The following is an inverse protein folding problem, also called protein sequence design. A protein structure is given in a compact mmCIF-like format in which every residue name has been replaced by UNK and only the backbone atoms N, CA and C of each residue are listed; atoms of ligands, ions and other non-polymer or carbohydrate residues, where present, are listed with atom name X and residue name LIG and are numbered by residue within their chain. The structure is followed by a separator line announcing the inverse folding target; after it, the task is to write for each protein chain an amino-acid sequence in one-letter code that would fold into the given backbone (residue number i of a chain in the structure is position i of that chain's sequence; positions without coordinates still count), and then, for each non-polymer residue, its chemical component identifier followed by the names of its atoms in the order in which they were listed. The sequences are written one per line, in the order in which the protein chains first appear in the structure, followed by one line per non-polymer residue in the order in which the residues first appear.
data_IF_161215683084
#
_entry.id   IF_161215683084
#
_cell.length_a   1.000
_cell.length_b   1.000
_cell.length_c   1.000
_cell.angle_alpha   90.00
_cell.angle_beta   90.00
_cell.angle_gamma   90.00
#
_symmetry.space_group_name_H-M   'P 1'
#
loop_
_entity.id
_entity.type
_entity.pdbx_description
1 polymer ?
#
# COMPACT_ATOMS: atom_id res chain seq x y z
N UNK A 1 -9.85 -21.29 -1.43
CA UNK A 1 -8.78 -21.08 -1.40
C UNK A 1 -7.64 -21.73 -0.08
N UNK A 2 -6.83 -21.98 -0.35
CA UNK A 2 -5.81 -22.19 0.97
C UNK A 2 -5.73 -20.94 1.49
N UNK A 3 -5.26 -20.63 2.73
CA UNK A 3 -4.72 -19.74 3.56
C UNK A 3 -3.59 -19.90 3.21
N UNK A 4 -2.60 -18.71 2.59
CA UNK A 4 -1.10 -18.67 2.40
C UNK A 4 -0.12 -18.64 3.47
N UNK A 5 0.96 -18.97 3.63
CA UNK A 5 1.67 -19.71 4.42
C UNK A 5 2.58 -17.88 4.60
N UNK A 6 3.12 -17.71 5.33
CA UNK A 6 4.28 -16.28 5.59
C UNK A 6 5.34 -16.88 4.36
N UNK A 7 5.95 -18.03 4.34
CA UNK A 7 7.07 -18.21 3.19
C UNK A 7 6.33 -17.79 2.23
N UNK A 8 5.43 -18.02 1.61
CA UNK A 8 4.56 -18.22 0.36
C UNK A 8 4.49 -16.38 0.42
N UNK A 9 3.82 -15.48 1.28
CA UNK A 9 3.53 -14.16 1.27
C UNK A 9 4.55 -13.14 0.99
N UNK A 10 5.71 -13.36 1.74
CA UNK A 10 6.58 -13.25 1.50
C UNK A 10 7.84 -12.77 0.44
N UNK A 11 7.85 -14.06 -0.26
CA UNK A 11 8.45 -14.49 -1.61
C UNK A 11 7.41 -13.64 -2.82
N UNK A 12 6.28 -14.02 -2.24
CA UNK A 12 5.18 -13.00 -3.18
C UNK A 12 5.40 -11.66 -3.50
N UNK A 13 5.23 -11.13 -1.97
CA UNK A 13 5.43 -9.42 -1.89
C UNK A 13 6.95 -9.31 -2.78
N UNK A 14 8.08 -9.86 -2.33
CA UNK A 14 9.25 -9.54 -3.38
C UNK A 14 9.79 -9.07 -4.35
N UNK A 15 8.36 -10.07 -4.79
CA UNK A 15 8.34 -10.06 -6.36
C UNK A 15 7.22 -9.10 -6.74
N UNK A 16 6.56 -8.83 -6.39
CA UNK A 16 5.21 -7.17 -6.34
C UNK A 16 6.27 -6.56 -6.25
N UNK A 17 7.11 -6.18 -5.19
CA UNK A 17 7.74 -4.99 -4.86
C UNK A 17 8.61 -4.67 -6.05
N UNK A 18 9.33 -5.88 -6.21
CA UNK A 18 10.59 -5.55 -7.69
C UNK A 18 9.60 -5.12 -8.85
N UNK A 19 8.57 -5.53 -9.17
CA UNK A 19 7.93 -5.32 -10.39
C UNK A 19 6.86 -3.77 -10.52
N UNK A 20 6.29 -3.69 -9.13
CA UNK A 20 5.49 -2.72 -9.16
C UNK A 20 5.80 -1.38 -8.08
N UNK A 21 5.99 -2.20 -6.51
CA UNK A 21 5.84 -0.71 -5.54
C UNK A 21 7.09 -0.37 -5.57
N UNK A 22 8.39 -0.73 -6.05
CA UNK A 22 9.39 0.05 -5.65
C UNK A 22 9.44 0.75 -6.54
N UNK A 23 8.75 1.14 -7.66
CA UNK A 23 9.22 1.93 -9.24
C UNK A 23 8.11 3.03 -9.03
N UNK A 24 6.54 2.42 -7.92
CA UNK A 24 6.28 3.48 -8.08
C UNK A 24 6.78 4.26 -6.33
N UNK A 25 7.20 3.88 -5.42
CA UNK A 25 7.56 4.76 -4.74
C UNK A 25 8.89 5.40 -4.99
N UNK A 26 9.76 5.20 -5.73
CA UNK A 26 10.50 5.88 -7.02
C UNK A 26 10.42 6.90 -6.99
N UNK A 27 9.01 6.90 -8.21
CA UNK A 27 8.71 8.11 -8.63
C UNK A 27 7.79 9.43 -7.55
N UNK A 28 7.55 9.23 -6.52
CA UNK A 28 7.15 9.63 -5.74
C UNK A 28 8.22 10.24 -5.15
N UNK A 29 9.14 9.49 -4.41
CA UNK A 29 10.30 10.26 -3.96
C UNK A 29 10.76 11.38 -5.17
N UNK A 30 11.30 10.88 -6.27
CA UNK A 30 12.08 11.29 -6.60
C UNK A 30 11.88 12.21 -8.31
N UNK A 31 10.54 11.71 -8.69
CA UNK A 31 10.08 11.79 -9.90
C UNK A 31 9.61 12.99 -10.21
N UNK A 32 9.74 13.94 -11.32
CA UNK A 32 9.02 15.00 -11.52
C UNK A 32 7.33 14.57 -11.38
N UNK A 33 6.56 15.74 -12.27
CA UNK A 33 5.23 15.70 -11.67
C UNK A 33 4.62 14.86 -12.75
N UNK A 34 5.06 14.44 -13.87
CA UNK A 34 4.63 13.62 -15.24
C UNK A 34 4.66 11.99 -14.57
N UNK A 35 6.36 11.90 -14.14
CA UNK A 35 6.49 10.40 -13.45
C UNK A 35 5.73 10.45 -12.26
N UNK A 36 5.25 10.84 -11.22
CA UNK A 36 4.58 10.99 -9.79
C UNK A 36 3.07 10.49 -10.78
N UNK A 37 2.40 11.64 -12.30
CA UNK A 37 0.90 11.01 -12.97
C UNK A 37 1.02 9.57 -13.27
N UNK A 38 2.11 9.43 -13.96
CA UNK A 38 2.17 8.00 -14.81
C UNK A 38 2.21 6.74 -13.36
N UNK A 39 2.69 7.17 -12.04
CA UNK A 39 2.88 6.35 -11.09
C UNK A 39 1.90 5.77 -10.56
N UNK A 40 0.85 6.79 -10.21
CA UNK A 40 -0.69 7.10 -9.78
C UNK A 40 -1.40 6.34 -10.69
N UNK A 41 -1.23 6.38 -12.01
CA UNK A 41 -2.26 5.67 -13.12
C UNK A 41 -1.91 4.21 -12.71
N UNK A 42 -0.33 3.88 -13.13
CA UNK A 42 0.00 2.18 -13.04
C UNK A 42 -0.15 2.06 -11.97
N UNK A 43 -0.18 2.32 -10.83
CA UNK A 43 -0.82 2.10 -8.71
C UNK A 43 -2.24 1.76 -9.07
N UNK A 44 -3.08 3.06 -9.53
CA UNK A 44 -4.84 2.92 -9.57
C UNK A 44 -4.97 1.77 -10.27
N UNK A 45 -4.23 1.32 -11.53
CA UNK A 45 -4.61 -0.22 -12.38
C UNK A 45 -4.29 -0.92 -11.54
N UNK A 46 -2.85 -1.60 -11.15
CA UNK A 46 -2.71 -2.22 -10.54
C UNK A 46 -3.58 -2.98 -8.93
N UNK A 47 -3.65 -1.79 -7.93
CA UNK A 47 -4.14 -1.91 -7.00
C UNK A 47 -5.87 -1.87 -7.44
N UNK A 48 -6.32 -1.75 -8.54
CA UNK A 48 -7.74 -1.87 -8.92
C UNK A 48 -8.35 -0.52 -8.18
N UNK A 49 -7.92 0.80 -8.47
CA UNK A 49 -9.10 1.37 -7.42
C UNK A 49 -9.40 2.75 -8.63
N UNK A 50 -8.67 2.56 -9.64
CA UNK A 50 -8.82 3.54 -10.71
C UNK A 50 -9.96 3.86 -10.76
N UNK A 51 -11.05 3.20 -10.69
CA UNK A 51 -12.70 3.28 -10.95
C UNK A 51 -13.11 4.25 -9.73
N UNK A 52 -12.45 4.54 -8.48
CA UNK A 52 -13.12 5.37 -7.88
C UNK A 52 -12.95 6.98 -8.18
N UNK A 53 -11.70 7.02 -9.02
CA UNK A 53 -11.55 8.34 -9.61
C UNK A 53 -12.18 8.63 -11.01
N UNK A 54 -13.61 8.99 -11.02
CA UNK A 54 -14.27 9.11 -12.82
C UNK A 54 -12.93 10.07 -13.49
N UNK A 55 -13.01 10.57 -14.99
CA UNK A 55 -12.51 11.07 -15.69
C UNK A 55 -13.35 12.67 -16.03
N UNK A 56 -14.50 12.67 -15.42
CA UNK A 56 -15.28 13.87 -15.41
C UNK A 56 -14.72 14.48 -14.49
N UNK A 57 -14.27 14.40 -13.36
CA UNK A 57 -13.30 15.22 -11.89
C UNK A 57 -12.31 15.81 -12.58
N UNK A 58 -11.61 14.98 -13.77
CA UNK A 58 -10.18 15.51 -14.12
C UNK A 58 -9.55 15.64 -15.53
N UNK A 59 -9.72 14.74 -16.48
CA UNK A 59 -9.08 14.75 -17.72
C UNK A 59 -10.68 15.97 -18.37
N UNK A 60 -12.02 15.46 -18.46
CA UNK A 60 -12.83 16.19 -19.07
C UNK A 60 -13.36 17.51 -18.30
N UNK A 61 -12.05 17.93 -17.52
CA UNK A 61 -12.24 19.48 -17.18
C UNK A 61 -11.20 19.80 -17.30
N UNK A 62 -10.24 19.97 -18.28
CA UNK A 62 -8.97 19.93 -19.01
C UNK A 62 -7.67 20.09 -18.07
N UNK A 63 -8.06 18.98 -16.79
CA UNK A 63 -6.87 18.29 -15.79
C UNK A 63 -5.89 17.13 -16.49
N UNK A 64 -4.54 17.18 -15.89
CA UNK A 64 -4.30 16.00 -16.22
C UNK A 64 -4.59 14.64 -15.52
N UNK A 65 -5.00 13.70 -15.77
CA UNK A 65 -5.64 12.80 -15.31
C UNK A 65 -4.66 12.24 -13.46
N UNK A 66 -5.97 12.27 -12.85
CA UNK A 66 -5.06 12.45 -11.31
C UNK A 66 -4.27 13.43 -10.50
N UNK A 67 -4.46 14.51 -11.65
CA UNK A 67 -3.68 15.70 -10.84
C UNK A 67 -4.07 16.57 -9.52
N UNK A 68 -5.51 16.46 -9.54
CA UNK A 68 -6.17 16.91 -8.21
C UNK A 68 -5.43 15.58 -6.98
N UNK A 69 -5.42 14.67 -7.33
CA UNK A 69 -4.91 13.58 -6.35
C UNK A 69 -3.35 13.66 -6.25
N UNK A 70 -2.60 13.87 -6.85
CA UNK A 70 -1.18 14.48 -6.79
C UNK A 70 -1.16 15.50 -5.97
N UNK A 71 -1.27 16.91 -6.02
CA UNK A 71 -1.75 18.25 -5.59
C UNK A 71 -1.73 17.96 -3.76
N UNK A 72 -2.98 17.41 -3.90
CA UNK A 72 -3.57 17.28 -2.68
C UNK A 72 -2.29 16.14 -1.52
N UNK A 73 -1.97 14.67 -2.20
CA UNK A 73 -0.35 14.08 -1.77
C UNK A 73 0.66 15.02 -1.66
N UNK A 74 1.10 15.86 -2.58
CA UNK A 74 2.19 16.66 -3.03
C UNK A 74 2.76 17.38 -2.03
N UNK A 75 0.93 17.87 -0.80
CA UNK A 75 1.28 18.62 0.67
C UNK A 75 1.21 17.40 1.68
N UNK A 76 2.04 16.20 1.27
CA UNK A 76 1.77 15.51 2.78
C UNK A 76 3.00 15.03 3.03
N UNK A 77 3.16 14.77 3.97
CA UNK A 77 4.85 14.16 5.03
C UNK A 77 4.63 13.71 5.82
N UNK A 78 5.69 12.36 6.15
CA UNK A 78 5.18 11.70 7.22
C UNK A 78 5.21 11.99 8.47
N UNK A 79 5.83 13.63 8.32
CA UNK A 79 5.44 14.34 9.64
C UNK A 79 3.79 14.67 10.27
N UNK A 80 2.90 14.15 8.98
CA UNK A 80 1.47 14.54 9.57
C UNK A 80 0.49 13.72 9.77
N UNK A 81 1.47 12.71 10.35
CA UNK A 81 1.11 11.50 11.10
C UNK A 81 1.54 11.29 12.26
N UNK A 82 2.43 11.89 12.76
CA UNK A 82 3.05 11.77 14.29
C UNK A 82 1.72 11.58 15.17
N UNK A 83 0.76 12.87 15.22
CA UNK A 83 -0.15 13.27 16.30
C UNK A 83 -1.62 11.87 16.15
N UNK A 84 -1.88 12.20 15.30
CA UNK A 84 -2.80 11.35 14.82
C UNK A 84 -3.13 10.24 13.26
N UNK A 85 -2.40 9.37 13.19
CA UNK A 85 -2.22 9.11 12.33
C UNK A 85 -3.45 8.76 11.26
N UNK A 86 -4.62 8.26 12.10
CA UNK A 86 -6.09 7.86 11.13
C UNK A 86 -6.98 9.06 11.27
N UNK A 87 -7.16 10.06 11.96
CA UNK A 87 -7.40 11.38 11.94
C UNK A 87 -6.92 12.17 10.14
N UNK A 88 -5.78 12.03 10.30
CA UNK A 88 -4.45 12.50 9.13
C UNK A 88 -5.24 11.85 7.77
N UNK A 89 -5.51 10.77 7.83
CA UNK A 89 -5.69 9.97 6.74
C UNK A 89 -7.47 10.05 6.72
N UNK A 90 -7.70 10.10 7.06
CA UNK A 90 -9.52 10.68 7.19
C UNK A 90 -9.50 11.97 6.53
N UNK A 91 -9.21 13.00 6.84
CA UNK A 91 -8.83 14.42 6.30
C UNK A 91 -8.66 14.18 4.74
N UNK A 92 -7.67 13.66 4.57
CA UNK A 92 -6.56 13.43 3.46
C UNK A 92 -8.13 12.91 2.53
N UNK A 93 -8.31 11.64 3.41
CA UNK A 93 -9.87 10.61 1.94
C UNK A 93 -10.57 11.64 1.39
N UNK A 94 -11.32 12.53 2.82
CA UNK A 94 -12.46 14.03 2.52
C UNK A 94 -11.90 15.13 1.64
N UNK A 95 -10.76 15.03 1.55
CA UNK A 95 -9.90 16.15 0.68
C UNK A 95 -9.91 15.19 -0.81
N UNK A 96 -9.69 14.07 -0.85
CA UNK A 96 -9.75 13.51 -2.35
C UNK A 96 -10.84 13.34 -2.55
N UNK A 97 -11.65 12.99 -1.56
CA UNK A 97 -13.45 12.86 -2.22
C UNK A 97 -13.93 13.60 -3.13
N UNK A 98 -13.32 14.93 -2.23
CA UNK A 98 -14.37 16.26 -1.97
C UNK A 98 -14.05 16.44 -3.66
N UNK A 99 -12.83 16.36 -4.45
CA UNK A 99 -12.33 16.46 -5.93
C UNK A 99 -13.01 15.24 -6.52
N UNK A 100 -13.43 14.31 -6.31
CA UNK A 100 -14.28 13.72 -6.82
C UNK A 100 -15.29 12.95 -7.06
N UNK A 101 -16.31 14.01 -6.31
CA UNK A 101 -18.08 13.92 -6.14
C UNK A 101 -18.27 13.18 -4.81
N UNK A 102 -17.46 13.49 -3.90
CA UNK A 102 -17.44 12.91 -2.67
C UNK A 102 -17.81 11.33 -2.63
N UNK A 103 -17.28 10.81 -2.78
CA UNK A 103 -17.01 9.36 -3.18
C UNK A 103 -16.58 8.53 -1.93
N UNK A 104 -16.96 7.44 -1.77
CA UNK A 104 -15.73 6.78 -0.90
C UNK A 104 -14.09 6.15 -1.18
N UNK A 105 -13.47 6.62 -0.98
CA UNK A 105 -11.91 6.91 -1.48
C UNK A 105 -11.22 6.59 -0.07
N UNK A 106 -11.55 5.44 0.78
CA UNK A 106 -10.60 5.53 1.80
C UNK A 106 -9.19 4.34 1.27
N UNK A 107 -9.71 3.15 0.57
CA UNK A 107 -8.77 2.09 -0.07
C UNK A 107 -7.69 2.54 -0.85
N UNK A 108 -8.05 3.81 -1.66
CA UNK A 108 -7.69 4.32 -2.59
C UNK A 108 -6.74 5.47 -1.85
N UNK A 109 -6.87 6.26 -0.88
CA UNK A 109 -5.99 7.05 -0.31
C UNK A 109 -5.19 6.28 0.45
N UNK A 110 -5.22 5.62 1.64
CA UNK A 110 -4.39 4.64 2.22
C UNK A 110 -3.63 3.78 1.22
N UNK A 111 -3.79 3.56 0.05
CA UNK A 111 -3.05 2.99 -1.12
C UNK A 111 -1.90 3.76 -1.54
N UNK A 112 -1.94 4.77 -2.24
CA UNK A 112 -1.61 6.20 -2.79
C UNK A 112 -0.78 7.19 -1.67
N UNK A 113 -1.30 7.02 -0.27
CA UNK A 113 -0.43 7.38 0.80
C UNK A 113 0.90 6.52 0.85
N UNK A 114 0.62 5.07 1.13
CA UNK A 114 1.59 4.20 1.10
C UNK A 114 2.54 4.06 0.05
N UNK A 115 2.59 4.86 -1.14
CA UNK A 115 3.48 4.19 -2.26
C UNK A 115 3.96 6.06 -1.96
N UNK A 116 3.81 6.99 -1.17
CA UNK A 116 4.11 8.14 -1.13
C UNK A 116 5.38 8.28 0.14
N UNK A 117 4.66 7.53 1.11
CA UNK A 117 5.52 7.27 2.67
C UNK A 117 5.53 5.94 3.13
N UNK A 118 4.89 5.37 2.87
CA UNK A 118 5.44 3.93 3.67
C UNK A 118 4.49 3.78 5.00
N UNK A 119 5.54 4.10 6.23
CA UNK A 119 5.07 4.39 7.43
C UNK A 119 5.06 5.84 7.72
N UNK A 120 4.14 6.15 8.66
CA UNK A 120 2.60 4.69 9.74
C UNK A 120 1.72 4.26 8.82
N UNK A 121 0.87 4.53 7.31
CA UNK A 121 -0.02 4.36 7.03
C UNK A 121 0.28 2.83 6.67
N UNK A 122 -1.04 2.04 6.99
CA UNK A 122 -1.45 0.80 6.75
C UNK A 122 -2.60 0.76 5.92
N UNK A 123 -2.54 0.04 4.94
CA UNK A 123 -3.06 -0.47 3.58
C UNK A 123 -4.43 -0.93 4.11
N UNK A 124 -5.84 0.12 3.47
CA UNK A 124 -6.97 -0.68 4.65
C UNK A 124 -7.59 -0.72 3.07
N UNK A 125 -7.60 -2.24 2.99
CA UNK A 125 -8.22 -2.96 1.52
C UNK A 125 -9.40 -4.43 2.14
N UNK A 126 -10.46 -4.26 1.73
CA UNK A 126 -11.65 -5.06 1.82
C UNK A 126 -11.55 -6.09 2.45
N UNK A 127 -10.30 -7.02 1.85
CA UNK A 127 -10.26 -8.64 2.00
C UNK A 127 -9.32 -8.46 3.66
N UNK A 128 -8.40 -7.29 3.62
CA UNK A 128 -7.71 -7.62 5.15
C UNK A 128 -8.63 -6.94 6.23
N UNK A 129 -9.45 -6.35 5.54
CA UNK A 129 -10.89 -5.51 6.82
C UNK A 129 -11.61 -6.92 6.94
N UNK A 130 -11.50 -7.78 6.08
CA UNK A 130 -12.83 -8.75 6.30
C UNK A 130 -11.75 -9.86 7.47
N UNK A 131 -10.48 -9.73 7.38
CA UNK A 131 -9.88 -11.02 7.84
C UNK A 131 -9.45 -11.20 9.00
N UNK A 132 -9.35 -9.34 9.54
CA UNK A 132 -9.06 -9.06 10.66
C UNK A 132 -10.71 -8.96 11.86
N UNK A 133 -11.53 -8.77 10.76
CA UNK A 133 -12.80 -8.84 11.29
C UNK A 133 -13.22 -7.32 11.76
N UNK A 134 -12.99 -6.46 11.21
CA UNK A 134 -13.04 -4.68 11.15
C UNK A 134 -14.78 -4.63 10.43
N UNK A 135 -14.97 -3.23 10.90
CA UNK A 135 -16.71 -2.92 10.50
C UNK A 135 -15.89 -2.30 9.17
N UNK A 136 -17.25 -1.72 8.37
CA UNK A 136 -16.50 -1.62 6.80
C UNK A 136 -16.98 -0.12 7.15
N UNK A 137 -15.84 1.01 7.02
CA UNK A 137 -15.90 2.23 6.87
C UNK A 137 -14.43 2.51 8.45
N UNK A 138 -14.64 1.76 9.32
CA UNK A 138 -13.93 2.19 10.38
C UNK A 138 -12.52 1.77 10.35
N UNK A 139 -11.51 2.69 10.27
CA UNK A 139 -10.40 2.93 9.93
C UNK A 139 -9.53 3.00 11.19
N UNK A 140 -10.63 3.43 12.47
CA UNK A 140 -9.77 3.16 13.79
C UNK A 140 -9.81 2.06 14.35
N UNK A 141 -10.81 1.14 14.08
CA UNK A 141 -10.82 -0.36 14.62
C UNK A 141 -10.59 -1.05 13.69
N UNK A 142 -9.96 -1.21 11.97
CA UNK A 142 -9.15 -1.56 11.60
C UNK A 142 -7.79 -1.62 12.11
N UNK A 143 -7.05 -0.28 12.21
CA UNK A 143 -6.11 -0.08 12.78
C UNK A 143 -5.57 -0.88 13.75
N UNK A 144 -6.49 -0.95 14.97
CA UNK A 144 -6.22 -1.72 16.37
C UNK A 144 -6.19 -3.23 16.17
N UNK A 145 -7.15 -3.97 15.47
CA UNK A 145 -7.18 -5.30 14.81
C UNK A 145 -6.32 -5.55 14.03
N UNK A 146 -6.07 -4.76 13.22
CA UNK A 146 -4.23 -5.04 12.13
C UNK A 146 -3.25 -5.36 13.30
N UNK A 147 -3.16 -4.16 13.86
CA UNK A 147 -1.57 -4.41 14.72
C UNK A 147 -1.61 -5.39 15.81
N UNK A 148 -2.56 -5.61 16.59
CA UNK A 148 -3.01 -6.58 17.46
C UNK A 148 -2.50 -8.03 16.56
N UNK A 149 -3.11 -8.43 15.53
CA UNK A 149 -3.00 -9.75 15.08
C UNK A 149 -1.56 -9.61 14.45
N UNK A 150 -0.74 -8.49 13.75
CA UNK A 150 0.19 -8.20 13.44
C UNK A 150 0.73 -8.67 14.46
N UNK A 151 1.38 -8.36 15.70
CA UNK A 151 2.40 -8.33 16.90
C UNK A 151 1.96 -9.88 17.01
N UNK A 152 0.84 -10.59 17.15
CA UNK A 152 0.97 -11.99 17.53
C UNK A 152 1.26 -12.80 15.94
N UNK A 153 1.89 -12.68 14.70
CA UNK A 153 2.36 -13.23 14.10
C UNK A 153 3.54 -12.44 13.86
N UNK A 154 4.42 -11.73 14.23
CA UNK A 154 5.67 -10.69 14.11
C UNK A 154 6.82 -11.69 14.09
N UNK A 155 7.12 -12.38 14.89
CA UNK A 155 7.95 -13.32 15.01
C UNK A 155 8.24 -14.42 13.71
N UNK A 156 6.82 -14.78 13.29
CA UNK A 156 6.77 -15.79 11.98
C UNK A 156 7.44 -15.43 11.07
N UNK A 157 6.72 -13.75 10.33
CA UNK A 157 6.97 -12.92 9.71
C UNK A 157 8.36 -12.14 9.55
N UNK A 158 8.68 -12.33 10.36
CA UNK A 158 10.53 -11.75 10.37
C UNK A 158 11.45 -12.98 10.11
N UNK A 159 10.75 -14.53 10.78
CA UNK A 159 11.58 -15.27 10.07
C UNK A 159 11.54 -15.89 8.81
N UNK A 160 9.95 -15.31 8.32
CA UNK A 160 10.13 -15.94 6.83
C UNK A 160 11.00 -15.16 6.08
N UNK A 161 10.78 -13.36 6.74
CA UNK A 161 11.72 -12.45 5.75
C UNK A 161 13.05 -12.44 5.81
N UNK A 162 13.74 -13.09 6.89
CA UNK A 162 15.07 -13.43 7.38
C UNK A 162 15.85 -14.80 6.13
N UNK A 163 15.10 -15.53 5.78
CA UNK A 163 15.22 -16.26 4.63
C UNK A 163 15.63 -16.15 3.02
N UNK A 164 14.72 -14.90 2.95
CA UNK A 164 14.38 -14.24 1.50
C UNK A 164 15.70 -13.97 1.00
N UNK A 165 16.57 -13.82 1.30
CA UNK A 165 18.13 -13.33 0.48
C UNK A 165 18.36 -14.79 -0.03
N UNK A 166 18.14 -15.55 0.44
CA UNK A 166 18.73 -16.79 0.10
C UNK A 166 17.94 -17.79 -1.11
N UNK A 167 16.60 -16.56 -1.86
CA UNK A 167 15.51 -17.20 -2.61
C UNK A 167 15.64 -16.43 -3.58
N UNK A 168 17.11 -15.50 -4.03
CA UNK A 168 17.71 -14.19 -4.82
C UNK A 168 17.36 -15.01 -6.27
N UNK A 169 17.58 -16.23 -6.39
CA UNK A 169 17.30 -16.43 -8.01
C UNK A 169 15.81 -17.27 -8.14
N UNK A 170 15.34 -16.70 -7.00
CA UNK A 170 13.64 -16.59 -7.50
C UNK A 170 13.23 -15.29 -7.71
N UNK A 171 13.85 -14.30 -7.26
CA UNK A 171 13.18 -12.84 -7.95
C UNK A 171 13.05 -12.39 -9.25
N UNK A 172 11.75 -11.84 -9.94
CA UNK A 172 11.61 -11.39 -11.10
C UNK A 172 12.46 -10.67 -11.81
N UNK A 173 13.57 -10.05 -10.72
CA UNK A 173 14.45 -9.05 -11.41
C UNK A 173 15.69 -9.37 -10.58
N UNK A 174 16.83 -9.95 -10.89
CA UNK A 174 17.87 -10.18 -10.12
C UNK A 174 19.12 -9.51 -10.48
N UNK A 175 18.60 -7.89 -11.44
CA UNK A 175 19.89 -7.08 -11.62
C UNK A 175 19.83 -6.25 -10.13
N UNK A 176 18.21 -5.91 -9.65
CA UNK A 176 18.14 -5.56 -8.64
C UNK A 176 17.63 -6.28 -7.70
N UNK A 177 16.95 -7.23 -7.48
CA UNK A 177 17.11 -8.62 -6.45
C UNK A 177 18.18 -9.12 -6.08
N UNK A 178 19.21 -8.83 -6.23
CA UNK A 178 21.10 -9.56 -5.20
C UNK A 178 20.11 -9.39 -3.61
N UNK A 179 21.13 -10.42 -3.56
CA UNK A 179 20.84 -11.07 -1.77
C UNK A 179 21.42 -9.80 -0.96
N UNK A 180 22.17 -9.50 -1.11
CA UNK A 180 22.19 -8.18 -0.13
C UNK A 180 21.00 -6.94 -0.07
N UNK A 181 20.44 -6.83 -1.55
CA UNK A 181 19.47 -5.89 -1.29
C UNK A 181 17.53 -6.32 -1.02
N UNK A 182 17.52 -7.87 -1.74
CA UNK A 182 16.96 -8.35 -0.33
C UNK A 182 17.21 -8.60 1.10
N UNK A 183 18.20 -8.82 1.84
CA UNK A 183 18.26 -8.69 3.00
C UNK A 183 17.95 -7.25 3.80
N UNK A 184 18.63 -6.34 2.66
CA UNK A 184 18.32 -4.77 3.41
C UNK A 184 16.73 -4.77 3.30
N UNK A 185 15.81 -4.86 2.25
CA UNK A 185 14.52 -4.40 2.09
C UNK A 185 13.46 -5.19 3.11
N UNK A 186 13.91 -6.50 2.82
CA UNK A 186 12.96 -7.52 3.73
C UNK A 186 13.13 -7.05 5.40
N UNK A 187 14.14 -6.80 5.90
CA UNK A 187 14.50 -6.23 7.39
C UNK A 187 14.00 -4.94 7.34
N UNK A 188 13.16 -4.37 6.31
CA UNK A 188 12.29 -3.10 6.80
C UNK A 188 11.12 -3.55 7.26
N UNK A 189 10.51 -2.73 8.46
CA UNK A 189 9.21 -3.24 9.31
C UNK A 189 7.99 -2.94 7.97
N UNK A 190 8.01 -1.93 7.08
CA UNK A 190 7.02 -1.63 6.06
C UNK A 190 7.26 -3.05 4.82
N UNK A 191 8.01 -3.48 4.77
CA UNK A 191 7.87 -5.17 4.07
C UNK A 191 7.47 -5.73 4.62
N UNK A 192 7.37 -6.40 6.16
CA UNK A 192 7.08 -6.84 7.05
C UNK A 192 4.88 -7.14 7.02
N UNK A 193 5.38 -5.40 7.23
CA UNK A 193 3.57 -5.38 7.17
C UNK A 193 2.76 -5.71 6.01
N UNK A 194 3.39 -5.49 4.98
CA UNK A 194 2.68 -5.98 3.73
C UNK A 194 3.00 -7.34 3.36
N UNK A 195 3.73 -8.17 3.51
CA UNK A 195 3.73 -9.37 3.77
C UNK A 195 2.60 -9.95 4.56
N UNK A 196 2.34 -9.21 5.35
CA UNK A 196 1.22 -9.76 6.09
C UNK A 196 -0.21 -9.04 5.89
N UNK A 197 -0.08 -7.98 4.92
CA UNK A 197 -1.31 -7.67 3.93
C UNK A 197 -1.58 -8.44 3.00
N UNK A 198 -0.57 -9.12 2.87
CA UNK A 198 -0.72 -10.01 1.63
C UNK A 198 -1.44 -11.65 1.93
N UNK A 199 -1.02 -11.96 3.14
CA UNK A 199 -1.30 -12.78 4.23
C UNK A 199 -2.78 -12.95 4.78
N UNK A 200 -3.34 -11.63 5.45
CA UNK A 200 -4.62 -11.23 5.34
C UNK A 200 -5.54 -11.65 3.87
N UNK A 201 -5.11 -10.56 2.88
CA UNK A 201 -5.90 -10.82 1.91
C UNK A 201 -6.26 -12.65 1.18
N UNK A 202 -5.36 -13.02 1.93
CA UNK A 202 -5.54 -14.97 1.36
C UNK A 202 -6.59 -14.96 2.56
N UNK A 203 -6.41 -14.45 3.45
CA UNK A 203 -7.20 -15.32 4.33
C UNK A 203 -8.68 -14.65 4.44
N UNK A 204 -8.61 -13.74 3.90
CA UNK A 204 -10.57 -12.47 3.66
C UNK A 204 -10.92 -13.36 2.70
N UNK A 205 -10.50 -13.80 1.59
CA UNK A 205 -10.97 -14.75 0.82
C UNK A 205 -11.53 -15.52 1.10
N UNK A 206 -11.39 -16.74 2.31
CA UNK A 206 -11.99 -17.44 2.33
C UNK A 206 -12.71 -17.80 3.82
N UNK A 207 -13.71 -16.30 4.12
CA UNK A 207 -14.25 -15.50 4.86
C UNK A 207 -15.62 -15.60 4.03
#
# INVERSE_FOLDING_TARGET
MSIQTFDYCSLYYLNQWLTYDRGYCQAFSKGNEEKKLSALKSAGGFYRVARNLPSEFDEKKGLKRYQPVLEILDGVSKEHFRDDQVKKILEIEREISGKYGNRSVLSLTTKFLWLKIKQPVLIYDSQARIAVGSENGDLAGYYKKWNESFEIHKEQIQKSCSKLPELNLYAVDQEVGTKEYIKEVSSKSWFQERVFDIYLWSKGKNV
#
